data_IF_653416682926
#
_entry.id   IF_653416682926
#
_cell.length_a   1.000
_cell.length_b   1.000
_cell.length_c   1.000
_cell.angle_alpha   90.00
_cell.angle_beta   90.00
_cell.angle_gamma   90.00
#
_symmetry.space_group_name_H-M   'P 1'
#
loop_
_entity.id
_entity.type
_entity.pdbx_description
1 polymer ?
#
# COMPACT_ATOMS: atom_id res chain seq x y z
N UNK A 1 16.15 -16.93 21.62
CA UNK A 1 16.29 -15.58 21.58
C UNK A 1 17.85 -14.86 20.96
N UNK A 2 18.05 -14.25 20.18
CA UNK A 2 18.99 -13.70 19.39
C UNK A 2 19.01 -12.17 20.10
N UNK A 3 19.75 -11.49 21.51
CA UNK A 3 19.69 -10.32 21.43
C UNK A 3 20.51 -9.42 20.60
N UNK A 4 20.00 -8.50 19.84
CA UNK A 4 20.25 -7.90 18.59
C UNK A 4 21.11 -6.70 19.64
N UNK A 5 22.97 -6.17 19.08
CA UNK A 5 23.49 -5.23 19.46
C UNK A 5 23.11 -3.98 19.89
N UNK A 6 23.61 -3.34 20.58
CA UNK A 6 22.94 -1.82 20.96
C UNK A 6 22.99 -0.88 19.82
N UNK A 7 23.64 -1.40 18.89
CA UNK A 7 23.64 -0.24 17.52
C UNK A 7 21.99 -0.45 16.89
N UNK A 8 21.43 -1.60 17.16
CA UNK A 8 20.15 -1.70 16.55
C UNK A 8 18.93 -1.30 17.20
N UNK A 9 19.11 -0.97 18.59
CA UNK A 9 18.19 -0.79 19.42
C UNK A 9 17.78 0.61 19.21
N UNK A 10 18.44 1.58 18.72
CA UNK A 10 18.06 3.30 18.65
C UNK A 10 17.42 3.32 17.52
N UNK A 11 17.81 2.61 16.33
CA UNK A 11 17.25 2.66 15.31
C UNK A 11 15.72 2.08 15.06
N UNK A 12 15.97 1.27 16.05
CA UNK A 12 14.19 0.78 16.21
C UNK A 12 13.22 1.59 16.84
N UNK A 13 14.05 2.28 18.20
CA UNK A 13 13.51 3.12 19.60
C UNK A 13 13.38 4.16 18.40
N UNK A 14 13.54 4.67 17.62
CA UNK A 14 13.79 6.46 16.05
C UNK A 14 12.43 5.57 15.32
N UNK A 15 12.42 4.62 15.04
CA UNK A 15 11.15 4.24 13.77
C UNK A 15 9.72 4.11 14.87
N UNK A 16 9.89 3.59 16.18
CA UNK A 16 9.03 3.79 16.99
C UNK A 16 7.93 5.27 17.70
N UNK A 17 9.10 6.32 17.68
CA UNK A 17 8.80 7.43 17.89
C UNK A 17 8.26 8.01 16.83
N UNK A 18 8.80 7.77 15.39
CA UNK A 18 7.87 8.10 14.43
C UNK A 18 6.72 7.41 14.17
N UNK A 19 5.76 6.26 14.46
CA UNK A 19 5.03 6.00 14.61
C UNK A 19 4.10 6.68 15.91
N UNK A 20 4.69 6.74 16.76
CA UNK A 20 4.06 7.28 17.88
C UNK A 20 3.47 8.97 17.30
N UNK A 21 4.58 9.85 16.55
CA UNK A 21 4.60 10.81 16.76
C UNK A 21 3.71 11.33 15.77
N UNK A 22 3.18 10.21 14.30
CA UNK A 22 2.59 10.04 13.40
C UNK A 22 1.00 9.96 14.16
N UNK A 23 1.12 9.39 14.74
CA UNK A 23 -0.39 8.59 15.27
C UNK A 23 -0.89 9.06 16.33
N UNK A 24 0.31 9.73 17.46
CA UNK A 24 -0.15 10.65 18.10
C UNK A 24 -0.80 9.49 19.59
N UNK A 25 -0.60 8.19 19.19
CA UNK A 25 -0.84 6.77 20.06
C UNK A 25 0.41 5.83 20.45
N UNK A 26 0.51 5.11 21.23
CA UNK A 26 1.33 4.13 21.44
C UNK A 26 1.28 2.94 20.92
N UNK A 27 1.40 2.94 20.00
CA UNK A 27 1.26 1.82 18.69
C UNK A 27 2.35 0.79 19.08
N UNK A 28 2.01 -0.19 19.64
CA UNK A 28 3.41 -1.37 19.65
C UNK A 28 4.08 -1.56 18.16
N UNK A 29 5.60 -1.38 17.58
CA UNK A 29 6.02 -1.32 16.46
C UNK A 29 6.77 -3.01 17.09
N UNK A 30 6.54 -3.83 16.10
CA UNK A 30 7.24 -5.40 16.48
C UNK A 30 8.30 -5.31 15.37
N UNK A 31 9.57 -5.72 15.56
CA UNK A 31 10.66 -6.29 14.38
C UNK A 31 10.84 -7.65 14.08
N UNK A 32 10.37 -8.11 13.20
CA UNK A 32 10.88 -9.67 12.60
C UNK A 32 11.83 -9.91 11.52
N UNK A 33 12.52 -10.88 12.01
CA UNK A 33 13.42 -11.43 10.62
C UNK A 33 13.32 -11.81 9.33
N UNK A 34 11.94 -11.63 9.27
CA UNK A 34 11.76 -12.73 8.02
C UNK A 34 10.18 -12.06 7.89
N UNK A 35 9.46 -12.25 6.69
CA UNK A 35 8.10 -11.96 6.26
C UNK A 35 7.84 -10.29 5.53
N UNK A 36 6.63 -10.08 5.46
CA UNK A 36 6.37 -9.05 4.98
C UNK A 36 6.13 -7.86 6.13
N UNK A 37 6.29 -6.25 5.89
CA UNK A 37 6.08 -5.65 6.94
C UNK A 37 4.08 -5.27 6.89
N UNK A 38 3.48 -5.25 7.53
CA UNK A 38 2.52 -5.30 7.83
C UNK A 38 1.56 -4.38 9.12
N UNK A 39 0.02 -4.51 9.09
CA UNK A 39 -0.58 -3.84 10.45
C UNK A 39 -1.75 -4.90 10.46
N UNK A 40 -1.92 -5.13 11.31
CA UNK A 40 -3.39 -6.11 12.26
C UNK A 40 -4.52 -4.56 12.53
N UNK A 41 -4.24 -3.24 12.24
CA UNK A 41 -4.91 -2.00 12.57
C UNK A 41 -4.77 -2.05 14.41
N UNK A 42 -3.56 -2.85 15.53
CA UNK A 42 -3.55 -2.37 16.61
C UNK A 42 -2.04 -2.50 16.59
N UNK A 43 -1.12 -3.46 16.12
CA UNK A 43 0.55 -3.17 15.95
C UNK A 43 0.81 -3.63 14.91
N UNK A 44 1.98 -2.79 14.75
CA UNK A 44 2.60 -2.71 12.98
C UNK A 44 3.83 -3.42 13.54
N UNK A 45 3.88 -4.18 12.10
CA UNK A 45 5.08 -5.30 12.32
C UNK A 45 6.36 -5.09 11.26
N UNK A 46 7.18 -4.71 11.41
CA UNK A 46 8.63 -4.00 10.23
C UNK A 46 9.21 -5.48 9.85
N UNK A 47 9.82 -5.90 8.86
CA UNK A 47 10.24 -6.81 8.45
C UNK A 47 11.69 -6.06 8.37
N UNK A 48 12.59 -6.84 9.45
CA UNK A 48 13.97 -5.89 9.32
C UNK A 48 14.97 -6.58 9.26
N UNK A 49 15.54 -6.31 8.20
CA UNK A 49 17.13 -6.20 8.57
C UNK A 49 17.47 -4.30 8.68
N UNK A 50 17.24 -3.58 9.42
CA UNK A 50 17.05 -2.39 9.63
C UNK A 50 18.65 -2.23 9.59
N UNK A 51 19.27 -1.87 8.63
CA UNK A 51 20.52 -1.20 8.63
C UNK A 51 20.53 0.48 8.49
N UNK A 52 21.91 0.74 8.71
CA UNK A 52 21.78 2.61 8.28
C UNK A 52 21.16 2.70 7.25
N UNK A 53 22.01 2.18 6.07
CA UNK A 53 21.54 2.45 4.69
C UNK A 53 20.14 1.78 4.42
N UNK A 54 19.48 1.70 5.31
CA UNK A 54 18.04 1.04 4.79
C UNK A 54 16.87 1.69 5.35
N UNK A 55 17.67 3.17 6.43
CA UNK A 55 16.54 3.60 7.56
C UNK A 55 15.49 4.42 7.19
N UNK A 56 16.09 4.99 6.03
CA UNK A 56 14.89 5.74 5.38
C UNK A 56 13.51 5.05 4.44
N UNK A 57 13.91 4.37 3.94
CA UNK A 57 12.71 2.99 3.22
C UNK A 57 12.03 2.60 4.75
N UNK A 58 12.76 2.17 5.50
CA UNK A 58 12.18 1.28 6.51
C UNK A 58 11.28 2.49 7.49
N UNK A 59 11.49 3.90 7.56
CA UNK A 59 10.95 4.51 8.13
C UNK A 59 9.48 5.26 8.04
N UNK A 60 9.49 4.97 6.00
CA UNK A 60 8.72 5.28 5.21
C UNK A 60 7.49 4.22 5.29
N UNK A 61 8.13 2.89 5.49
CA UNK A 61 7.50 1.29 5.37
C UNK A 61 6.06 1.62 6.72
N UNK A 62 7.00 1.88 8.11
CA UNK A 62 6.12 1.99 8.86
C UNK A 62 5.61 3.13 9.63
N UNK A 63 5.99 4.29 8.68
CA UNK A 63 4.73 5.46 8.39
C UNK A 63 3.50 4.93 7.56
N UNK A 64 4.20 4.32 6.81
CA UNK A 64 3.00 3.67 5.91
C UNK A 64 1.90 2.78 6.95
N UNK A 65 2.47 2.12 7.63
CA UNK A 65 1.72 0.63 7.93
C UNK A 65 0.69 1.22 9.27
N UNK A 66 1.56 2.29 10.07
CA UNK A 66 1.30 3.23 11.03
C UNK A 66 0.28 3.82 10.56
N UNK A 67 -0.28 3.85 9.36
CA UNK A 67 -1.18 5.13 8.42
C UNK A 67 -1.98 4.10 8.14
N UNK A 68 -1.99 3.57 8.35
CA UNK A 68 -3.28 1.97 7.67
C UNK A 68 -4.01 1.64 9.38
N UNK A 69 -2.96 2.22 10.88
CA UNK A 69 -3.86 1.88 11.79
C UNK A 69 -4.71 2.96 12.10
N UNK A 70 -4.23 4.90 11.35
CA UNK A 70 -5.16 5.85 11.52
C UNK A 70 -6.46 5.57 11.29
N UNK A 71 -6.28 5.12 9.98
CA UNK A 71 -7.37 5.84 8.67
C UNK A 71 -8.43 4.85 8.08
N UNK A 72 -7.33 3.41 8.18
CA UNK A 72 -8.14 2.32 7.49
C UNK A 72 -9.21 1.67 8.36
N UNK A 73 -10.60 1.03 7.83
CA UNK A 73 -11.74 0.59 8.66
C UNK A 73 -11.63 -1.04 8.93
N UNK A 74 -10.18 -1.34 9.72
CA UNK A 74 -10.14 -3.00 9.74
C UNK A 74 -11.46 -3.60 10.06
N UNK A 75 -12.81 -2.58 10.87
CA UNK A 75 -13.58 -3.48 11.48
C UNK A 75 -14.70 -3.27 10.13
N UNK A 76 -14.56 -2.50 9.41
CA UNK A 76 -15.77 -2.69 8.08
C UNK A 76 -14.36 -4.17 7.08
N UNK A 77 -13.21 -4.01 6.62
CA UNK A 77 -12.98 -4.87 6.30
C UNK A 77 -13.14 -6.30 6.63
N UNK A 78 -12.85 -6.59 8.01
CA UNK A 78 -12.86 -8.07 8.29
C UNK A 78 -14.60 -8.35 8.41
N UNK A 79 -15.47 -7.66 8.88
CA UNK A 79 -16.75 -8.10 8.69
C UNK A 79 -17.93 -7.95 7.74
N UNK A 80 -17.91 -6.43 7.16
CA UNK A 80 -18.64 -6.30 6.12
C UNK A 80 -18.19 -6.00 4.84
N UNK A 81 -17.13 -6.41 4.60
CA UNK A 81 -16.95 -6.20 3.32
C UNK A 81 -16.87 -7.37 2.47
N UNK A 82 -17.04 -8.39 2.85
CA UNK A 82 -17.61 -9.83 2.24
C UNK A 82 -18.94 -9.68 1.89
N UNK A 83 -19.58 -9.53 3.12
CA UNK A 83 -21.06 -9.00 2.69
C UNK A 83 -21.40 -8.22 1.57
N UNK A 84 -20.70 -7.26 1.49
CA UNK A 84 -21.21 -5.86 0.65
C UNK A 84 -20.54 -6.00 -0.46
N UNK A 85 -19.47 -6.88 -0.94
CA UNK A 85 -19.04 -7.56 -2.21
C UNK A 85 -20.39 -7.93 -2.47
N UNK A 86 -20.84 -9.31 -2.25
CA UNK A 86 -21.41 -10.26 -2.69
C UNK A 86 -23.21 -10.02 -2.26
N UNK A 87 -23.70 -9.08 -1.67
CA UNK A 87 -25.00 -8.46 -1.54
C UNK A 87 -25.27 -7.28 -2.70
N UNK A 88 -23.98 -6.32 -2.42
CA UNK A 88 -24.35 -5.34 -3.40
C UNK A 88 -23.47 -4.75 -4.98
N UNK A 89 -22.88 -5.51 -4.99
CA UNK A 89 -22.10 -5.24 -6.28
C UNK A 89 -22.45 -7.04 -6.79
N UNK A 90 -22.75 -8.29 -6.35
CA UNK A 90 -22.89 -9.72 -6.66
C UNK A 90 -21.65 -10.14 -7.10
N UNK A 91 -20.41 -10.05 -6.58
CA UNK A 91 -19.20 -10.69 -7.48
C UNK A 91 -19.23 -11.73 -6.43
N UNK A 92 -18.80 -12.97 -7.33
CA UNK A 92 -18.24 -14.66 -6.79
C UNK A 92 -17.43 -14.43 -5.46
N UNK A 93 -17.60 -15.03 -4.59
CA UNK A 93 -16.76 -15.38 -3.52
C UNK A 93 -15.34 -16.12 -3.43
N UNK A 94 -15.21 -16.36 -5.35
CA UNK A 94 -13.92 -17.03 -5.88
C UNK A 94 -13.02 -15.65 -5.78
N UNK A 95 -13.67 -14.53 -5.85
CA UNK A 95 -12.58 -13.62 -6.98
C UNK A 95 -12.59 -12.26 -5.57
N UNK A 96 -13.32 -12.31 -4.41
CA UNK A 96 -13.19 -11.58 -3.09
C UNK A 96 -11.64 -11.22 -2.85
N UNK A 97 -11.06 -11.82 -3.01
CA UNK A 97 -9.17 -11.81 -2.52
C UNK A 97 -8.81 -11.08 -3.91
N UNK A 98 -9.20 -10.97 -4.87
CA UNK A 98 -8.67 -10.06 -6.11
C UNK A 98 -9.13 -8.79 -5.61
N UNK A 99 -10.66 -8.29 -5.14
CA UNK A 99 -10.68 -7.11 -4.88
C UNK A 99 -10.35 -6.67 -3.61
N UNK A 100 -10.36 -7.66 -2.91
CA UNK A 100 -9.89 -7.59 -1.71
C UNK A 100 -8.17 -6.94 -1.89
N UNK A 101 -7.30 -7.52 -2.52
CA UNK A 101 -5.64 -7.23 -3.29
C UNK A 101 -6.18 -5.58 -3.63
N UNK A 102 -6.78 -5.34 -4.82
CA UNK A 102 -7.33 -3.91 -5.50
C UNK A 102 -7.99 -3.10 -4.37
N UNK A 103 -8.57 -3.09 -3.49
CA UNK A 103 -8.99 -2.01 -2.23
C UNK A 103 -7.62 -1.79 -1.48
N UNK A 104 -6.74 -3.29 -1.22
CA UNK A 104 -5.59 -2.81 -0.33
C UNK A 104 -4.65 -1.31 -1.75
N UNK A 105 -4.22 -1.88 -2.44
CA UNK A 105 -3.85 -0.77 -3.58
C UNK A 105 -4.76 0.91 -3.80
N UNK A 106 -5.67 0.63 -3.78
CA UNK A 106 -6.31 1.92 -3.59
C UNK A 106 -6.39 2.71 -2.12
N UNK A 107 -6.44 1.84 -1.03
CA UNK A 107 -6.50 2.45 -0.08
C UNK A 107 -4.89 2.78 0.72
N UNK A 108 -4.01 2.28 0.25
CA UNK A 108 -2.44 3.13 0.44
C UNK A 108 -2.21 4.51 -0.51
N UNK A 109 -2.88 4.06 -1.95
CA UNK A 109 -3.06 5.66 -2.22
C UNK A 109 -3.60 6.73 -1.97
N UNK A 110 -4.66 5.95 -1.41
CA UNK A 110 -5.73 7.21 -0.29
C UNK A 110 -5.07 7.60 1.17
N UNK A 111 -4.46 6.94 1.25
CA UNK A 111 -3.84 7.14 2.66
C UNK A 111 -2.44 7.80 3.25
N UNK A 112 -1.47 7.23 1.87
CA UNK A 112 -0.43 7.82 2.11
C UNK A 112 -0.77 9.22 1.34
N UNK A 113 -1.34 9.55 0.16
CA UNK A 113 -1.63 10.94 -0.31
C UNK A 113 -1.93 11.78 1.14
N UNK A 114 -2.68 11.34 1.71
CA UNK A 114 -3.46 12.19 3.36
C UNK A 114 -2.23 12.34 3.88
N UNK A 115 -1.10 11.25 3.97
CA UNK A 115 -0.14 12.24 5.49
C UNK A 115 0.83 12.89 4.42
N UNK A 116 1.80 12.44 3.47
CA UNK A 116 1.94 12.95 2.25
C UNK A 116 2.02 14.45 2.35
N UNK A 117 0.36 15.04 2.17
CA UNK A 117 0.00 16.26 2.07
C UNK A 117 -0.65 16.95 3.70
N UNK A 118 -0.37 16.28 4.43
CA UNK A 118 -1.52 16.71 5.78
C UNK A 118 0.45 16.83 6.49
N UNK A 119 1.16 16.36 6.57
CA UNK A 119 2.50 16.11 7.42
C UNK A 119 3.67 15.96 6.33
N UNK A 120 4.34 17.04 5.75
CA UNK A 120 5.12 17.39 5.02
C UNK A 120 6.49 17.07 5.61
N UNK A 121 6.76 17.14 6.79
CA UNK A 121 7.98 16.54 7.70
C UNK A 121 8.42 15.11 7.15
N UNK A 122 6.96 14.07 6.80
CA UNK A 122 7.22 12.83 6.39
C UNK A 122 7.62 12.57 5.03
N UNK A 123 7.25 13.61 3.85
CA UNK A 123 7.74 13.41 2.62
C UNK A 123 8.31 12.56 2.01
N UNK A 124 9.70 13.18 2.71
CA UNK A 124 11.05 12.30 2.10
C UNK A 124 10.92 10.55 2.50
N UNK A 125 10.34 10.24 3.70
CA UNK A 125 10.75 8.89 3.72
C UNK A 125 9.36 8.12 2.92
N UNK A 126 8.25 9.09 2.84
CA UNK A 126 7.59 8.28 1.81
C UNK A 126 8.15 8.03 0.36
N UNK A 127 8.63 9.49 -0.34
CA UNK A 127 10.05 9.18 -1.35
C UNK A 127 10.65 8.12 -1.67
N UNK A 128 11.63 7.84 -0.64
CA UNK A 128 12.76 6.41 -0.30
C UNK A 128 11.76 5.60 -0.43
N UNK A 129 10.47 5.12 0.16
CA UNK A 129 9.62 3.54 0.13
C UNK A 129 9.56 3.81 -1.02
N UNK A 130 8.77 4.95 -2.03
CA UNK A 130 8.18 4.48 -3.10
C UNK A 130 9.32 4.44 -4.36
N UNK A 131 10.94 4.79 -4.47
CA UNK A 131 11.83 4.71 -5.20
C UNK A 131 12.16 3.23 -4.60
N UNK A 132 12.06 2.53 -3.83
CA UNK A 132 12.55 1.22 -3.34
C UNK A 132 11.50 0.31 -4.31
N UNK A 133 10.15 0.57 -3.57
CA UNK A 133 9.30 -0.43 -4.01
C UNK A 133 8.64 -0.25 -5.53
N UNK A 134 8.65 0.70 -6.19
CA UNK A 134 7.81 1.14 -6.93
C UNK A 134 8.34 1.98 -8.24
N UNK A 135 9.39 2.15 -8.02
CA UNK A 135 10.00 2.88 -9.33
C UNK A 135 11.95 2.83 -9.19
N UNK A 136 12.44 1.72 -8.89
CA UNK A 136 13.37 0.79 -9.20
C UNK A 136 13.48 0.26 -10.51
N UNK A 137 14.94 -0.08 -11.08
CA UNK A 137 15.15 -0.28 -12.53
C UNK A 137 14.47 -1.45 -12.80
N UNK A 138 14.25 -2.38 -11.87
CA UNK A 138 13.57 -3.67 -11.99
C UNK A 138 12.56 -3.61 -12.19
N UNK A 139 11.73 -3.05 -12.08
CA UNK A 139 10.70 -2.46 -12.02
C UNK A 139 9.86 -1.83 -13.53
N UNK A 140 10.65 -0.71 -13.90
CA UNK A 140 11.08 -0.17 -15.10
C UNK A 140 11.33 -0.65 -16.35
N UNK A 141 12.47 -1.75 -16.15
CA UNK A 141 12.95 -2.79 -17.29
C UNK A 141 11.66 -3.88 -17.57
N UNK A 142 10.52 -3.62 -16.83
CA UNK A 142 9.36 -4.72 -17.00
C UNK A 142 8.35 -4.12 -17.61
N UNK A 143 8.52 -2.87 -17.35
CA UNK A 143 7.57 -1.75 -17.60
C UNK A 143 7.15 -1.57 -19.44
N UNK A 144 8.51 -1.41 -19.75
CA UNK A 144 9.13 -1.03 -21.02
C UNK A 144 8.84 -2.50 -22.16
N UNK A 145 9.05 -3.82 -21.21
CA UNK A 145 8.91 -4.84 -22.38
C UNK A 145 7.42 -5.30 -22.45
N UNK A 146 7.70 -6.63 -23.33
CA UNK A 146 6.35 -7.08 -23.42
C UNK A 146 5.98 -8.43 -22.30
N UNK A 147 6.46 -7.74 -21.14
CA UNK A 147 6.05 -8.88 -19.86
C UNK A 147 5.09 -8.08 -19.97
N UNK A 148 3.97 -9.07 -18.88
CA UNK A 148 2.81 -8.62 -18.38
C UNK A 148 1.82 -8.38 -19.37
N UNK A 149 1.96 -7.97 -20.43
CA UNK A 149 1.17 -8.01 -21.79
C UNK A 149 -0.25 -9.13 -22.44
N UNK A 150 -0.29 -9.91 -21.58
CA UNK A 150 -1.51 -11.18 -22.05
C UNK A 150 -2.50 -10.47 -20.97
N UNK A 151 -3.53 -10.67 -20.79
CA UNK A 151 -4.70 -10.50 -20.50
C UNK A 151 -4.75 -11.50 -19.25
N UNK A 152 -4.22 -11.23 -18.22
CA UNK A 152 -3.97 -12.25 -16.85
C UNK A 152 -4.43 -11.33 -15.91
N UNK A 153 -4.67 -12.36 -14.48
CA UNK A 153 -4.74 -11.67 -13.32
C UNK A 153 -3.42 -10.95 -13.25
N UNK A 154 -2.24 -11.67 -13.28
CA UNK A 154 -1.31 -11.50 -12.97
C UNK A 154 -0.30 -10.01 -13.60
N UNK A 155 -0.69 -10.25 -14.84
CA UNK A 155 -0.66 -9.05 -15.66
C UNK A 155 -1.30 -7.75 -15.77
N UNK A 156 -2.92 -8.13 -15.08
CA UNK A 156 -3.16 -6.62 -14.98
C UNK A 156 -3.12 -5.84 -13.24
N UNK A 157 -2.50 -6.99 -12.40
CA UNK A 157 -1.97 -6.95 -10.94
C UNK A 157 -0.87 -6.00 -11.20
N UNK A 158 0.06 -6.61 -11.89
CA UNK A 158 1.38 -5.90 -12.25
C UNK A 158 1.07 -4.29 -12.78
N UNK A 159 0.10 -4.27 -13.20
CA UNK A 159 0.59 -2.89 -14.01
C UNK A 159 -0.06 -2.15 -13.09
N UNK A 160 -1.95 -2.44 -13.09
CA UNK A 160 -2.39 -1.39 -12.04
C UNK A 160 -1.43 -1.17 -10.51
N UNK A 161 -0.71 -1.75 -10.13
CA UNK A 161 0.32 -1.16 -8.80
C UNK A 161 1.24 -0.41 -9.27
N UNK A 162 1.63 -0.48 -10.15
CA UNK A 162 2.79 0.55 -11.01
C UNK A 162 1.72 1.57 -12.24
N UNK A 163 0.94 1.75 -12.09
CA UNK A 163 0.01 2.43 -12.92
C UNK A 163 0.56 4.18 -13.21
N UNK A 164 0.67 4.60 -12.11
CA UNK A 164 1.42 5.90 -11.89
C UNK A 164 2.99 5.56 -12.09
N UNK A 165 3.83 4.68 -12.35
CA UNK A 165 5.35 5.30 -12.74
C UNK A 165 5.40 5.31 -14.35
N UNK A 166 6.29 6.45 -13.88
CA UNK A 166 6.11 7.02 -15.59
C UNK A 166 6.76 6.44 -16.78
N UNK A 167 7.01 4.87 -16.57
CA UNK A 167 7.25 3.99 -17.55
C UNK A 167 6.17 2.92 -17.78
N UNK A 168 4.75 3.24 -17.35
CA UNK A 168 3.69 2.85 -17.35
C UNK A 168 2.96 3.30 -18.63
N UNK A 169 3.05 2.14 -19.49
CA UNK A 169 2.11 1.80 -20.54
C UNK A 169 0.50 1.83 -20.83
N UNK A 170 -0.47 2.09 -20.98
CA UNK A 170 -1.30 2.51 -20.56
C UNK A 170 -2.57 1.61 -21.63
N UNK A 171 -1.66 1.44 -22.70
CA UNK A 171 -2.11 0.78 -23.95
C UNK A 171 -1.64 -0.90 -24.04
N UNK A 172 -0.85 -1.35 -22.79
CA UNK A 172 -0.44 -2.76 -22.96
C UNK A 172 -1.19 -3.67 -22.39
N UNK A 173 -2.73 -3.02 -21.90
CA UNK A 173 -3.44 -4.36 -21.35
C UNK A 173 -5.22 -3.55 -21.71
N UNK A 174 -6.07 -4.06 -22.30
CA UNK A 174 -7.49 -3.13 -22.55
C UNK A 174 -8.01 -2.98 -21.07
N UNK A 175 -8.46 -1.70 -20.81
CA UNK A 175 -9.00 -1.41 -19.78
C UNK A 175 -8.00 0.21 -18.68
N UNK A 176 -6.48 -0.18 -19.00
CA UNK A 176 -6.01 -0.07 -18.22
C UNK A 176 -6.15 1.29 -17.75
N UNK A 177 -6.05 2.65 -19.58
CA UNK A 177 -6.61 3.88 -19.00
C UNK A 177 -7.41 4.10 -18.75
N UNK A 178 -8.82 3.53 -18.56
CA UNK A 178 -10.36 3.44 -17.87
C UNK A 178 -9.95 3.57 -16.24
N UNK A 179 -8.98 2.46 -15.96
CA UNK A 179 -8.35 1.97 -14.30
C UNK A 179 -7.90 3.30 -13.90
N UNK A 180 -6.96 3.84 -14.83
CA UNK A 180 -5.73 5.14 -14.12
C UNK A 180 -7.28 6.26 -14.15
N UNK A 181 -7.74 6.60 -14.75
CA UNK A 181 -9.03 7.65 -14.84
C UNK A 181 -9.78 7.46 -13.99
N UNK A 182 -10.35 6.16 -13.47
CA UNK A 182 -10.94 5.60 -12.14
C UNK A 182 -9.83 6.11 -10.80
N UNK A 183 -9.01 6.22 -10.61
CA UNK A 183 -8.65 5.66 -9.49
C UNK A 183 -7.83 7.04 -9.08
N UNK A 184 -7.48 7.99 -10.27
CA UNK A 184 -7.43 9.76 -10.60
C UNK A 184 -6.29 10.11 -9.49
N UNK A 185 -5.83 10.00 -9.73
CA UNK A 185 -4.40 10.04 -8.23
C UNK A 185 -4.72 11.77 -8.18
N UNK A 186 -5.06 12.40 -8.89
CA UNK A 186 -4.89 14.16 -8.38
C UNK A 186 -5.89 14.39 -7.33
N UNK A 187 -7.08 13.60 -7.69
CA UNK A 187 -8.27 13.58 -7.07
C UNK A 187 -8.66 12.64 -5.70
N UNK A 188 -7.08 11.82 -5.41
CA UNK A 188 -7.64 10.52 -4.45
C UNK A 188 -7.84 11.11 -3.26
N UNK A 189 -7.74 12.47 -3.14
CA UNK A 189 -8.19 13.34 -1.67
C UNK A 189 -10.05 12.70 -1.47
N UNK A 190 -11.05 12.82 -2.74
CA UNK A 190 -12.11 12.64 -2.07
C UNK A 190 -12.55 11.05 -2.15
N UNK A 191 -11.57 10.12 -1.71
CA UNK A 191 -11.94 9.14 -1.22
C UNK A 191 -12.16 9.34 0.15
N UNK A 192 -12.72 9.59 0.97
CA UNK A 192 -12.83 9.90 2.35
C UNK A 192 -12.53 9.16 3.57
N UNK A 193 -13.07 7.55 3.64
CA UNK A 193 -13.07 6.45 3.95
C UNK A 193 -12.80 4.96 3.21
N UNK A 194 -12.64 3.89 3.47
CA UNK A 194 -12.12 2.83 3.56
C UNK A 194 -13.11 2.07 2.47
N UNK A 195 -14.52 2.42 2.87
CA UNK A 195 -15.62 2.39 2.04
C UNK A 195 -15.59 2.80 0.59
N UNK A 196 -15.00 4.08 0.25
CA UNK A 196 -14.88 4.64 -0.80
C UNK A 196 -13.42 3.86 -1.81
N UNK A 197 -12.60 3.59 -0.82
CA UNK A 197 -11.31 2.49 -1.82
C UNK A 197 -12.34 1.23 -2.03
N UNK A 198 -13.15 0.46 -1.66
CA UNK A 198 -13.90 -0.60 -2.07
C UNK A 198 -14.37 -0.31 -3.37
N UNK A 199 -15.36 0.46 -2.97
CA UNK A 199 -15.86 0.93 -4.17
C UNK A 199 -15.29 1.45 -5.61
N UNK A 200 -13.80 1.81 -5.61
CA UNK A 200 -12.93 2.43 -6.50
C UNK A 200 -12.20 0.57 -6.80
N UNK A 201 -12.24 -0.23 -6.04
CA UNK A 201 -11.79 -1.69 -6.20
C UNK A 201 -12.60 -2.31 -7.12
N UNK A 202 -13.87 -2.36 -6.90
CA UNK A 202 -14.93 -2.64 -7.79
C UNK A 202 -14.67 -2.67 -8.68
N UNK A 203 -14.97 -1.32 -9.19
CA UNK A 203 -15.05 -0.05 -10.21
C UNK A 203 -13.87 -1.23 -11.18
N UNK A 204 -12.51 -1.25 -10.70
CA UNK A 204 -11.53 -1.55 -10.96
C UNK A 204 -11.37 -3.35 -11.53
N UNK A 205 -11.86 -3.63 -10.74
CA UNK A 205 -12.69 -5.74 -11.06
C UNK A 205 -13.28 -5.18 -12.31
N UNK A 206 -14.24 -4.58 -12.49
CA UNK A 206 -15.42 -4.56 -13.42
C UNK A 206 -14.85 -3.97 -14.67
N UNK A 207 -14.01 -3.28 -14.68
CA UNK A 207 -13.15 -3.53 -16.19
C UNK A 207 -11.97 -4.49 -16.66
N UNK A 208 -11.63 -5.53 -15.59
CA UNK A 208 -10.61 -6.29 -15.91
C UNK A 208 -11.76 -7.60 -16.39
#
# INVERSE_FOLDING_TARGET
>A
YKIYGDEDDWLQRGITNFVKILTGKDIPVQYAVSGDSMTDGETVYIASNIKEDTIDHTVGLALHEASHVLLTDFGYLNKEKGTVLKRVHNIPEEDHDKVFTLTNFVEDKRIDNFVYTTAPGYQYYYEQLYSKYFYNKIIDDNLQTDNFTTPTWDAYFFRIINIFNRNSDLTKLPGLKQIYDLIDIKTINRLQDTRDSVEVAVGIYEII
#
